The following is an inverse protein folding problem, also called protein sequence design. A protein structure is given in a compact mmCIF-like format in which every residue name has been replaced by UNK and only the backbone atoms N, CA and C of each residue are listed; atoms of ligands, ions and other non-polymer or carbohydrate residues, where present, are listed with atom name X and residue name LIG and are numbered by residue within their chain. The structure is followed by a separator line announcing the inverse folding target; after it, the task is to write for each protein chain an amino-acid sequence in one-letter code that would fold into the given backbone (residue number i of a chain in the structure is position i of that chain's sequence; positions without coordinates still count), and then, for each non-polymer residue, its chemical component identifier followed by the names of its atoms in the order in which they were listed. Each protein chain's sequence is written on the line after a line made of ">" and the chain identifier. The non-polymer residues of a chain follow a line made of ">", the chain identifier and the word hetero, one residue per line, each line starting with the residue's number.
data_IF_389436341008
#
_entry.id   IF_389436341008
#
_cell.length_a   1.000
_cell.length_b   1.000
_cell.length_c   1.000
_cell.angle_alpha   90.00
_cell.angle_beta   90.00
_cell.angle_gamma   90.00
#
_symmetry.space_group_name_H-M   'P 1'
#
loop_
_entity.id
_entity.type
_entity.pdbx_description
1 polymer ?
#
# COMPACT_ATOMS: atom_id res chain seq x y z
N UNK A 1 4.25 -12.21 9.89
CA UNK A 1 3.31 -13.11 8.66
C UNK A 1 4.44 -14.23 8.34
N UNK A 2 4.53 -15.44 8.95
CA UNK A 2 5.27 -16.59 8.93
C UNK A 2 5.27 -17.05 7.45
N UNK A 3 4.15 -17.65 7.05
CA UNK A 3 4.03 -18.19 5.66
C UNK A 3 4.46 -17.59 4.73
N UNK A 4 4.44 -16.55 4.21
CA UNK A 4 4.86 -15.22 3.08
C UNK A 4 6.53 -15.03 2.85
N UNK A 5 7.27 -15.54 4.46
CA UNK A 5 8.25 -15.07 4.98
C UNK A 5 9.14 -15.89 3.60
N UNK A 6 9.00 -16.99 2.87
CA UNK A 6 10.41 -17.41 2.16
C UNK A 6 10.02 -17.00 0.98
N UNK A 7 8.84 -15.84 0.43
CA UNK A 7 8.53 -15.82 -0.80
C UNK A 7 8.66 -14.46 -1.18
N UNK A 8 9.43 -13.60 0.34
CA UNK A 8 9.61 -12.43 -0.47
C UNK A 8 11.45 -11.86 -0.88
N UNK A 9 10.77 -10.92 -1.95
CA UNK A 9 12.13 -10.37 -2.57
C UNK A 9 13.72 -10.78 -1.73
N UNK A 10 13.64 -9.71 -0.20
CA UNK A 10 14.85 -9.90 0.09
C UNK A 10 15.12 -11.59 0.52
N UNK A 11 14.65 -12.58 0.66
CA UNK A 11 14.31 -13.70 0.55
C UNK A 11 14.86 -14.79 -0.84
N UNK A 12 14.89 -14.15 -1.83
CA UNK A 12 15.07 -14.89 -3.32
C UNK A 12 13.59 -15.22 -3.41
N UNK A 13 12.34 -14.98 -2.84
CA UNK A 13 11.16 -14.71 -3.64
C UNK A 13 10.39 -14.28 -4.63
N UNK A 14 9.31 -14.34 -5.11
CA UNK A 14 8.29 -13.11 -6.30
C UNK A 14 7.80 -12.33 -5.51
N UNK A 15 7.85 -11.92 -4.66
CA UNK A 15 6.88 -11.12 -3.76
C UNK A 15 7.76 -9.97 -3.53
N UNK A 16 7.16 -8.83 -4.77
CA UNK A 16 7.94 -7.37 -4.64
C UNK A 16 7.43 -6.52 -4.31
N UNK A 17 5.72 -6.16 -3.47
CA UNK A 17 5.22 -5.54 -3.31
C UNK A 17 3.76 -6.03 -2.54
N UNK A 18 3.05 -5.49 -1.32
CA UNK A 18 2.15 -6.14 -0.93
C UNK A 18 1.06 -4.42 -0.75
N UNK A 19 0.07 -4.90 -0.83
CA UNK A 19 -1.35 -4.21 -0.43
C UNK A 19 -1.99 -4.13 0.94
N UNK A 20 -2.17 -3.20 2.00
CA UNK A 20 -2.83 -3.81 3.29
C UNK A 20 -4.12 -2.69 3.18
N UNK A 21 -4.54 -2.41 2.13
CA UNK A 21 -6.03 -1.78 1.98
C UNK A 21 -6.62 -2.13 0.70
N UNK A 22 -7.66 -2.04 0.25
CA UNK A 22 -8.56 -1.98 -0.72
C UNK A 22 -9.55 -0.87 -1.08
N UNK A 23 -9.41 0.15 -1.73
CA UNK A 23 -10.44 1.07 -2.03
C UNK A 23 -11.32 2.22 -1.21
N UNK A 24 -10.37 2.40 0.19
CA UNK A 24 -11.70 2.44 1.15
C UNK A 24 -11.49 4.32 1.10
N UNK A 25 -12.50 4.93 1.11
CA UNK A 25 -13.13 6.00 0.91
C UNK A 25 -13.80 6.24 2.34
N UNK A 26 -13.34 5.50 3.42
CA UNK A 26 -14.63 6.03 4.80
C UNK A 26 -13.36 7.22 5.19
N UNK A 27 -14.08 7.50 6.29
CA UNK A 27 -14.34 8.51 6.85
C UNK A 27 -13.07 8.46 8.41
N UNK A 28 -13.02 7.47 8.18
CA UNK A 28 -11.83 7.11 9.39
C UNK A 28 -10.37 7.26 9.18
N UNK A 29 -9.61 8.33 9.56
CA UNK A 29 -8.29 9.17 9.44
C UNK A 29 -7.70 7.77 10.99
N UNK A 30 -7.84 7.98 11.41
CA UNK A 30 -7.45 6.79 13.04
C UNK A 30 -6.86 5.14 11.95
N UNK A 31 -7.94 4.70 11.82
CA UNK A 31 -7.58 3.46 10.43
C UNK A 31 -6.54 3.71 9.68
N UNK A 32 -6.61 4.45 9.09
CA UNK A 32 -5.85 4.88 7.60
C UNK A 32 -4.14 5.35 8.66
N UNK A 33 -4.36 5.75 9.58
CA UNK A 33 -3.21 6.10 10.33
C UNK A 33 -2.49 5.12 10.99
N UNK A 34 -3.22 3.84 11.51
CA UNK A 34 -3.20 2.73 11.95
C UNK A 34 -2.86 1.68 10.74
N UNK A 35 -3.29 1.07 9.70
CA UNK A 35 -2.66 0.67 8.65
C UNK A 35 -1.01 1.49 8.37
N UNK A 36 -0.93 2.31 7.99
CA UNK A 36 0.82 2.89 8.75
C UNK A 36 1.22 2.64 9.26
N UNK A 37 1.04 2.56 10.36
CA UNK A 37 1.38 2.25 11.52
C UNK A 37 1.87 0.91 12.03
N UNK A 38 0.91 -0.59 11.00
CA UNK A 38 1.09 -1.46 11.31
C UNK A 38 2.29 -2.05 10.15
N UNK A 39 2.02 -0.90 9.11
CA UNK A 39 3.47 -1.02 7.81
C UNK A 39 4.76 -0.53 8.55
N UNK A 40 4.95 0.37 9.26
CA UNK A 40 5.87 0.75 9.92
C UNK A 40 6.47 -0.31 10.65
N UNK A 41 5.57 -0.90 11.28
CA UNK A 41 6.30 -1.64 13.05
C UNK A 41 6.21 -3.15 12.74
N UNK A 42 4.79 -3.63 12.72
CA UNK A 42 4.89 -5.04 12.81
C UNK A 42 5.58 -5.48 11.40
N UNK A 43 5.47 -5.08 10.40
CA UNK A 43 5.18 -5.86 9.03
C UNK A 43 7.03 -4.56 8.23
N UNK A 44 7.85 -4.22 8.93
CA UNK A 44 8.51 -3.53 8.66
C UNK A 44 10.22 -4.58 8.51
N UNK A 45 9.73 -5.72 8.60
CA UNK A 45 10.36 -6.77 8.52
C UNK A 45 10.41 -7.35 6.99
N UNK A 46 9.23 -7.28 6.05
CA UNK A 46 9.18 -7.57 5.27
C UNK A 46 9.91 -7.04 3.82
N UNK A 47 10.39 -6.11 4.27
CA UNK A 47 11.20 -5.30 3.16
C UNK A 47 10.94 -5.17 1.90
N UNK A 48 9.73 -4.91 1.44
CA UNK A 48 8.94 -4.33 0.24
C UNK A 48 8.11 -3.43 0.18
N UNK A 49 7.91 -2.47 -0.62
CA UNK A 49 7.03 -1.26 -0.71
C UNK A 49 5.66 -2.16 -0.40
N UNK A 50 4.88 -1.24 0.26
CA UNK A 50 3.39 -1.01 0.99
C UNK A 50 2.45 0.02 -0.20
N UNK A 51 1.82 -0.56 -0.71
CA UNK A 51 0.42 -0.03 -1.07
C UNK A 51 -1.22 0.04 -0.82
N UNK A 52 -1.98 1.36 -1.37
CA UNK A 52 -3.34 1.45 -0.76
C UNK A 52 -3.49 2.14 -1.69
N UNK A 53 -5.07 1.51 -2.75
CA UNK A 53 -5.31 2.23 -3.57
C UNK A 53 -6.59 2.84 -3.88
N UNK A 54 -6.85 3.85 -4.42
CA UNK A 54 -7.69 4.19 -4.68
C UNK A 54 -8.86 4.66 -3.73
N UNK A 55 -8.09 5.86 -3.04
CA UNK A 55 -8.91 6.20 -1.77
C UNK A 55 -8.07 7.03 -0.80
N UNK A 56 -8.22 6.62 0.82
CA UNK A 56 -7.34 6.98 1.22
C UNK A 56 -5.98 6.58 1.58
N UNK A 57 -4.96 6.89 0.85
CA UNK A 57 -3.18 6.01 1.70
C UNK A 57 -2.62 6.95 2.66
N UNK A 58 -2.05 5.95 3.61
CA UNK A 58 -1.69 6.25 4.90
C UNK A 58 0.11 6.40 3.93
N UNK A 59 0.47 7.22 4.78
CA UNK A 59 2.10 8.29 4.76
C UNK A 59 3.01 7.05 4.52
N UNK A 60 3.01 5.94 5.06
CA UNK A 60 3.87 4.88 5.15
C UNK A 60 3.60 4.39 3.47
N UNK A 61 3.00 4.33 2.81
CA UNK A 61 2.56 3.82 1.97
C UNK A 61 2.49 4.26 0.58
N UNK A 62 2.90 3.70 -0.51
CA UNK A 62 2.41 4.07 -1.79
C UNK A 62 1.01 4.00 -2.67
N UNK A 63 0.18 5.64 -2.38
CA UNK A 63 -1.12 5.90 -3.42
C UNK A 63 -0.97 5.29 -4.88
N UNK A 64 -2.09 4.54 -5.32
CA UNK A 64 -2.21 3.81 -6.40
C UNK A 64 -3.33 4.11 -6.30
N UNK A 65 -3.45 4.24 -8.58
CA UNK A 65 -5.04 4.30 -9.23
C UNK A 65 -5.59 3.15 -9.36
N UNK A 66 -6.68 3.51 -9.38
CA UNK A 66 -7.60 2.20 -9.97
C UNK A 66 -8.75 3.02 -11.03
N UNK A 67 -8.37 2.73 -12.51
CA UNK A 67 -9.68 3.76 -12.89
C UNK A 67 -9.48 2.87 -14.08
N UNK A 68 -10.17 3.29 -15.32
CA UNK A 68 -10.10 3.04 -16.77
C UNK A 68 -8.81 3.82 -16.78
N UNK A 69 -8.56 4.38 -17.28
CA UNK A 69 -7.78 5.25 -17.38
C UNK A 69 -7.13 6.83 -16.25
N UNK A 70 -6.21 6.34 -15.70
CA UNK A 70 -5.54 6.89 -14.08
C UNK A 70 -5.21 8.98 -14.73
N UNK A 71 -4.79 9.07 -16.26
CA UNK A 71 -4.22 10.17 -16.78
C UNK A 71 -5.55 10.90 -16.95
N UNK A 72 -6.61 10.65 -17.47
CA UNK A 72 -7.70 11.47 -17.84
C UNK A 72 -8.67 11.54 -16.93
N UNK A 73 -8.54 10.79 -15.28
CA UNK A 73 -9.22 10.92 -14.29
C UNK A 73 -8.47 11.88 -13.68
N UNK A 74 -7.40 12.56 -13.72
CA UNK A 74 -6.34 13.30 -12.98
C UNK A 74 -6.19 13.09 -12.14
N UNK A 75 -5.82 11.82 -11.78
CA UNK A 75 -4.63 11.05 -10.55
C UNK A 75 -3.43 11.39 -11.14
N UNK A 76 -2.87 11.14 -12.09
CA UNK A 76 -1.45 12.00 -12.71
C UNK A 76 -1.58 13.32 -12.52
N UNK A 77 -2.42 13.93 -12.69
CA UNK A 77 -1.88 15.12 -13.09
C UNK A 77 -2.02 15.65 -11.12
N UNK A 78 -2.44 14.76 -10.16
CA UNK A 78 -2.32 15.33 -8.49
C UNK A 78 -0.88 15.05 -8.32
N UNK A 79 -0.40 14.03 -8.90
CA UNK A 79 0.31 12.98 -8.08
C UNK A 79 2.25 13.56 -9.09
N UNK A 80 1.82 14.39 -9.77
CA UNK A 80 3.29 14.83 -10.54
C UNK A 80 4.03 15.64 -9.92
#
# INVERSE_FOLDING_TARGET
>A
VEYVNPYLAKNGGPIILAQIENEYNGNDQAYVDWCGSLVTNELSTTDIPWIMCNGHAANSTIETCNSCNCLDDGWIDRHR
#
